data_IF_543449972435
#
_entry.id   IF_543449972435
#
_cell.length_a   1.000
_cell.length_b   1.000
_cell.length_c   1.000
_cell.angle_alpha   90.00
_cell.angle_beta   90.00
_cell.angle_gamma   90.00
#
_symmetry.space_group_name_H-M   'P 1'
#
loop_
_entity.id
_entity.type
_entity.pdbx_description
1 polymer ?
#
# COMPACT_ATOMS: atom_id res chain seq x y z
N UNK A 1 18.89 -11.63 -17.56
CA UNK A 1 17.40 -11.46 -16.66
C UNK A 1 17.15 -9.56 -17.49
N UNK A 2 16.79 -9.46 -18.48
CA UNK A 2 16.92 -7.92 -19.01
C UNK A 2 15.78 -7.56 -19.00
N UNK A 3 16.13 -6.27 -18.43
CA UNK A 3 14.62 -5.75 -18.03
C UNK A 3 13.93 -4.05 -18.79
N UNK A 4 13.04 -4.06 -18.36
CA UNK A 4 12.37 -3.06 -19.79
C UNK A 4 10.77 -2.91 -18.84
N UNK A 5 10.20 -1.36 -19.06
CA UNK A 5 9.41 -0.80 -18.92
C UNK A 5 8.57 -1.41 -19.46
N UNK A 6 6.71 -1.22 -18.71
CA UNK A 6 6.33 -0.22 -18.65
C UNK A 6 6.08 0.44 -17.21
N UNK A 7 7.20 1.73 -16.84
CA UNK A 7 6.85 2.12 -15.39
C UNK A 7 6.85 3.55 -15.78
N UNK A 8 6.51 4.01 -17.15
CA UNK A 8 6.80 5.71 -17.39
C UNK A 8 5.31 6.07 -17.86
N UNK A 9 4.09 5.61 -16.84
CA UNK A 9 2.99 6.36 -17.54
C UNK A 9 2.29 6.89 -15.88
N UNK A 10 3.22 6.81 -14.90
CA UNK A 10 2.75 7.17 -13.29
C UNK A 10 3.93 7.86 -13.00
N UNK A 11 4.83 9.04 -13.86
CA UNK A 11 5.47 10.44 -13.11
C UNK A 11 5.19 11.10 -14.03
N UNK A 12 4.53 11.41 -15.40
CA UNK A 12 3.99 12.41 -15.71
C UNK A 12 2.65 13.06 -15.65
N UNK A 13 2.53 13.05 -13.68
CA UNK A 13 1.75 14.12 -13.26
C UNK A 13 2.37 14.19 -12.05
N UNK A 14 2.76 16.00 -11.69
CA UNK A 14 2.99 16.69 -10.25
C UNK A 14 2.65 16.20 -9.51
N UNK A 15 1.47 15.33 -9.38
CA UNK A 15 0.92 14.93 -8.36
C UNK A 15 1.10 13.79 -7.77
N UNK A 16 1.78 12.75 -8.22
CA UNK A 16 2.62 11.73 -7.48
C UNK A 16 3.68 12.00 -6.68
N UNK A 17 4.39 12.82 -7.28
CA UNK A 17 5.54 13.77 -6.44
C UNK A 17 5.10 14.70 -5.36
N UNK A 18 4.45 15.56 -5.55
CA UNK A 18 4.03 16.59 -5.08
C UNK A 18 2.79 15.70 -3.15
N UNK A 19 2.36 14.77 -3.98
CA UNK A 19 1.62 14.07 -2.88
C UNK A 19 2.77 13.75 -1.70
N UNK A 20 4.14 12.99 -2.12
CA UNK A 20 4.37 12.21 -0.79
C UNK A 20 5.84 13.07 -0.61
N UNK A 21 6.33 14.25 -1.14
CA UNK A 21 7.15 14.87 -0.66
C UNK A 21 6.22 16.13 0.23
N UNK A 22 6.24 15.98 1.45
CA UNK A 22 5.88 17.30 1.97
C UNK A 22 6.47 18.49 2.48
N UNK A 23 7.48 18.78 1.36
CA UNK A 23 8.19 19.93 0.81
C UNK A 23 7.09 20.97 0.02
N UNK A 24 6.75 21.62 0.79
CA UNK A 24 5.99 22.98 0.07
C UNK A 24 7.19 23.49 -0.75
N UNK A 25 7.59 23.28 -1.88
CA UNK A 25 8.29 23.85 -3.07
C UNK A 25 7.91 25.73 -3.29
N UNK A 26 8.82 26.52 -2.32
CA UNK A 26 8.77 27.63 -2.28
C UNK A 26 7.97 28.29 -3.44
N UNK A 27 7.41 29.51 -3.42
CA UNK A 27 6.46 29.80 -4.61
C UNK A 27 7.72 30.34 -5.36
N UNK A 28 8.26 30.42 -6.71
CA UNK A 28 9.11 31.19 -6.95
C UNK A 28 10.51 30.42 -7.42
N UNK A 29 10.90 29.07 -7.32
CA UNK A 29 11.85 27.74 -7.74
C UNK A 29 11.24 27.23 -9.26
N UNK A 30 12.18 27.67 -10.15
CA UNK A 30 11.08 27.04 -11.76
C UNK A 30 11.61 25.12 -11.19
N UNK A 31 10.47 24.54 -11.85
CA UNK A 31 10.35 22.80 -11.69
C UNK A 31 11.46 22.91 -12.90
N UNK A 32 12.59 22.02 -12.79
CA UNK A 32 13.15 21.26 -13.31
C UNK A 32 12.86 20.33 -14.23
N UNK A 33 11.75 20.34 -14.83
CA UNK A 33 11.20 19.21 -15.52
C UNK A 33 11.93 18.15 -15.89
N UNK A 34 11.70 17.26 -14.84
CA UNK A 34 12.50 15.65 -15.11
C UNK A 34 11.73 14.90 -16.09
N UNK A 35 12.99 14.63 -17.62
CA UNK A 35 12.01 13.81 -18.71
C UNK A 35 12.29 12.20 -18.45
N UNK A 36 11.29 11.49 -19.36
CA UNK A 36 10.98 10.33 -18.96
C UNK A 36 12.47 9.77 -18.65
N UNK A 37 13.51 9.95 -19.09
CA UNK A 37 15.26 9.10 -19.07
C UNK A 37 15.96 9.58 -17.93
N UNK A 38 15.37 10.29 -17.07
CA UNK A 38 15.56 10.43 -15.63
C UNK A 38 14.97 10.02 -14.50
N UNK A 39 13.56 9.46 -14.83
CA UNK A 39 12.84 8.68 -14.32
C UNK A 39 13.40 7.25 -14.44
N UNK A 40 13.55 6.94 -15.67
CA UNK A 40 13.57 5.76 -16.12
C UNK A 40 15.34 4.93 -15.57
N UNK A 41 15.84 5.96 -15.26
CA UNK A 41 17.29 5.99 -14.66
C UNK A 41 17.15 5.69 -13.54
N UNK A 42 16.13 6.55 -12.51
CA UNK A 42 15.99 6.29 -11.32
C UNK A 42 15.58 4.87 -10.98
N UNK A 43 14.33 4.63 -11.44
CA UNK A 43 13.57 3.44 -11.48
C UNK A 43 14.67 2.22 -11.68
N UNK A 44 15.34 2.18 -12.83
CA UNK A 44 16.18 0.99 -13.19
C UNK A 44 17.39 0.96 -12.06
N UNK A 45 18.04 1.87 -11.22
CA UNK A 45 18.48 1.98 -10.03
C UNK A 45 18.40 1.96 -8.84
N UNK A 46 17.20 1.98 -8.65
CA UNK A 46 16.54 2.19 -7.49
C UNK A 46 16.19 0.62 -6.75
N UNK A 47 16.19 0.60 -5.44
CA UNK A 47 16.03 -0.44 -4.81
C UNK A 47 14.17 -0.93 -4.84
N UNK A 48 13.53 0.09 -5.30
CA UNK A 48 12.13 0.41 -5.31
C UNK A 48 11.47 -0.58 -5.70
N UNK A 49 11.71 -1.85 -6.74
CA UNK A 49 10.39 -2.55 -7.15
C UNK A 49 10.63 -3.59 -6.36
N UNK A 50 11.77 -3.90 -5.65
CA UNK A 50 12.22 -5.29 -4.63
C UNK A 50 11.67 -4.57 -3.28
N UNK A 51 11.67 -3.64 -2.96
CA UNK A 51 10.78 -2.82 -1.71
C UNK A 51 9.58 -2.96 -1.61
N UNK A 52 8.92 -2.58 -2.49
CA UNK A 52 7.54 -3.13 -2.88
C UNK A 52 7.24 -3.95 -2.89
N UNK A 53 7.87 -5.23 -3.62
CA UNK A 53 7.38 -6.84 -3.48
C UNK A 53 7.45 -7.48 -1.34
N UNK A 54 8.54 -6.89 -1.15
CA UNK A 54 8.86 -7.02 0.09
C UNK A 54 8.16 -6.21 0.93
N UNK A 55 6.99 -4.68 1.15
CA UNK A 55 6.47 -4.62 1.68
C UNK A 55 4.83 -5.16 1.04
N UNK A 56 4.64 -5.49 -0.20
CA UNK A 56 3.88 -6.18 -0.12
C UNK A 56 2.98 -7.43 0.51
N UNK A 57 4.31 -8.04 0.97
CA UNK A 57 4.08 -9.49 1.97
C UNK A 57 3.61 -9.21 3.10
N UNK A 58 4.45 -7.95 4.07
CA UNK A 58 4.15 -7.90 4.69
C UNK A 58 2.53 -6.80 5.21
N UNK A 59 2.43 -6.34 4.31
CA UNK A 59 1.29 -5.71 4.18
C UNK A 59 -0.45 -6.70 3.92
N UNK A 60 0.26 -8.11 2.81
CA UNK A 60 -0.56 -9.05 2.67
C UNK A 60 -0.79 -9.89 4.07
N UNK A 61 0.16 -10.49 5.15
CA UNK A 61 0.25 -10.83 5.70
C UNK A 61 -0.94 -10.39 7.22
N UNK A 62 -0.79 -9.35 7.41
CA UNK A 62 -1.77 -8.18 7.84
C UNK A 62 -3.23 -8.47 7.19
N UNK A 63 -3.14 -7.90 5.91
CA UNK A 63 -4.47 -7.78 5.33
C UNK A 63 -5.03 -9.06 5.36
N UNK A 64 -4.74 -10.74 4.90
CA UNK A 64 -5.42 -11.92 5.10
C UNK A 64 -5.22 -12.12 6.50
N UNK A 65 -4.65 -11.50 7.58
CA UNK A 65 -5.07 -12.15 9.21
C UNK A 65 -6.89 -11.95 9.22
N UNK A 66 -7.13 -12.79 9.99
CA UNK A 66 -8.83 -12.95 10.34
C UNK A 66 -9.25 -11.70 11.34
N UNK A 67 -8.40 -11.86 12.24
CA UNK A 67 -8.74 -10.76 13.27
C UNK A 67 -8.12 -9.73 13.92
N UNK A 68 -8.27 -8.74 12.79
CA UNK A 68 -7.33 -7.69 13.36
C UNK A 68 -7.14 -7.19 14.81
N UNK A 69 -8.17 -7.85 15.59
CA UNK A 69 -8.47 -7.26 17.09
C UNK A 69 -7.50 -8.04 18.11
N UNK A 70 -7.09 -9.32 17.19
CA UNK A 70 -6.16 -9.88 18.03
C UNK A 70 -4.77 -9.30 17.92
N UNK A 71 -4.27 -8.64 16.69
CA UNK A 71 -3.08 -8.30 15.94
C UNK A 71 -2.95 -6.77 17.22
N UNK A 72 -4.13 -5.81 17.01
CA UNK A 72 -3.76 -4.49 17.94
C UNK A 72 -4.05 -4.67 19.10
N UNK A 73 -4.63 -5.99 19.95
CA UNK A 73 -4.26 -6.78 20.63
C UNK A 73 -2.60 -6.91 21.74
N UNK A 74 -2.40 -7.50 20.49
CA UNK A 74 -1.22 -7.75 20.94
C UNK A 74 -0.03 -6.49 20.73
N UNK A 75 -0.34 -6.11 19.54
CA UNK A 75 0.70 -4.81 19.49
C UNK A 75 0.42 -3.86 20.46
N UNK A 76 -0.41 -3.54 20.96
CA UNK A 76 -0.99 -2.28 22.13
C UNK A 76 -0.81 -3.02 23.82
N UNK A 77 -0.11 -4.71 23.84
CA UNK A 77 -0.05 -5.23 25.12
C UNK A 77 1.28 -4.64 25.89
N UNK A 78 1.17 -3.71 26.71
CA UNK A 78 2.43 -3.33 28.01
C UNK A 78 2.17 -4.29 29.16
N UNK A 79 3.39 -5.12 29.76
CA UNK A 79 3.08 -5.70 31.02
C UNK A 79 3.73 -4.29 32.00
N UNK A 80 2.98 -4.17 33.43
CA UNK A 80 4.03 -3.32 34.45
C UNK A 80 4.78 -4.39 34.72
N UNK A 81 5.93 -3.12 35.11
CA UNK A 81 7.42 -3.51 35.54
C UNK A 81 7.14 -4.27 36.55
N UNK A 82 8.03 -5.92 36.79
CA UNK A 82 7.92 -6.59 37.78
C UNK A 82 6.98 -7.76 37.61
N UNK A 83 5.95 -8.07 36.58
CA UNK A 83 5.19 -8.94 36.39
C UNK A 83 5.67 -10.18 35.95
N UNK A 84 5.77 -11.40 36.73
CA UNK A 84 6.54 -12.15 35.94
C UNK A 84 5.58 -12.95 34.58
N UNK A 85 6.11 -13.29 33.59
CA UNK A 85 5.36 -13.53 32.52
C UNK A 85 5.01 -15.00 33.01
N UNK A 86 3.40 -15.20 32.57
CA UNK A 86 3.09 -16.90 32.53
C UNK A 86 3.42 -17.49 31.89
N UNK A 87 3.53 -18.89 32.32
CA UNK A 87 4.27 -19.89 31.27
C UNK A 87 3.62 -19.69 29.83
N UNK A 88 2.40 -19.56 29.49
CA UNK A 88 1.86 -19.55 28.22
C UNK A 88 2.81 -18.69 27.02
N UNK A 89 3.27 -17.70 27.36
CA UNK A 89 4.46 -16.88 26.47
C UNK A 89 5.38 -16.48 26.69
N UNK A 90 6.84 -17.58 27.00
CA UNK A 90 7.99 -16.91 27.18
C UNK A 90 8.63 -15.90 26.46
N UNK A 91 8.40 -14.42 27.23
CA UNK A 91 8.75 -12.70 26.80
C UNK A 91 10.20 -12.57 26.93
N UNK A 92 10.47 -13.83 25.76
CA UNK A 92 12.29 -13.82 25.37
C UNK A 92 11.97 -13.01 24.30
N UNK A 93 13.36 -11.89 24.89
CA UNK A 93 14.02 -11.01 23.16
C UNK A 93 15.39 -12.38 22.82
N UNK A 94 14.74 -12.60 21.87
CA UNK A 94 15.97 -13.67 21.47
C UNK A 94 16.79 -12.26 20.30
N UNK A 95 18.53 -12.74 20.82
CA UNK A 95 19.15 -11.98 19.84
C UNK A 95 19.17 -12.61 18.10
N UNK A 96 19.19 -11.25 17.28
CA UNK A 96 19.47 -12.10 15.86
C UNK A 96 21.03 -13.31 15.75
N UNK A 97 20.37 -13.74 15.16
CA UNK A 97 21.43 -14.99 14.61
C UNK A 97 22.82 -15.20 14.00
N UNK A 98 22.94 -13.35 13.93
CA UNK A 98 23.98 -13.22 13.89
C UNK A 98 25.17 -12.85 15.38
N UNK A 99 24.19 -12.85 16.48
CA UNK A 99 24.68 -12.92 17.65
C UNK A 99 24.52 -13.57 18.54
N UNK A 100 24.25 -14.82 18.17
CA UNK A 100 24.35 -16.24 18.95
C UNK A 100 25.07 -16.23 19.97
N UNK A 101 25.86 -15.96 20.32
CA UNK A 101 26.94 -15.57 21.47
C UNK A 101 25.97 -15.00 22.55
N UNK A 102 25.12 -13.90 22.49
CA UNK A 102 24.11 -13.30 23.66
C UNK A 102 22.88 -14.64 24.04
N UNK A 103 22.53 -14.68 25.53
CA UNK A 103 21.97 -15.07 26.10
C UNK A 103 20.39 -14.55 25.72
N UNK A 104 19.21 -15.22 25.31
CA UNK A 104 17.64 -14.38 25.24
C UNK A 104 17.51 -13.85 26.80
N UNK A 105 16.83 -12.73 26.95
CA UNK A 105 16.22 -11.70 28.40
C UNK A 105 14.90 -11.30 28.38
N UNK A 106 14.31 -11.72 29.50
CA UNK A 106 12.94 -11.02 29.23
C UNK A 106 12.71 -10.10 29.58
N UNK A 107 11.45 -10.04 28.90
CA UNK A 107 11.32 -8.06 28.40
C UNK A 107 9.49 -8.49 29.24
N UNK A 108 9.08 -7.02 28.84
CA UNK A 108 7.94 -6.79 29.72
C UNK A 108 6.88 -6.03 28.55
N UNK A 109 7.15 -6.68 27.17
CA UNK A 109 5.78 -7.01 26.65
C UNK A 109 6.14 -7.89 25.21
N UNK A 110 4.94 -8.20 24.82
CA UNK A 110 5.12 -9.42 23.69
C UNK A 110 6.65 -9.26 22.63
N UNK A 111 7.29 -10.40 22.39
CA UNK A 111 8.07 -10.41 21.42
C UNK A 111 8.14 -11.32 20.13
N UNK A 112 7.30 -11.96 20.39
CA UNK A 112 6.60 -13.49 19.01
C UNK A 112 5.14 -13.03 18.67
N UNK A 113 5.67 -11.70 17.13
CA UNK A 113 4.46 -12.46 16.62
C UNK A 113 3.85 -13.52 15.56
N UNK A 114 4.76 -14.34 15.96
CA UNK A 114 3.81 -15.89 14.87
C UNK A 114 2.76 -16.56 16.76
N UNK A 115 2.72 -16.04 17.24
CA UNK A 115 1.59 -15.81 18.17
C UNK A 115 0.47 -15.40 17.93
N UNK A 116 0.51 -14.28 16.88
CA UNK A 116 -0.66 -14.17 16.40
C UNK A 116 -0.36 -14.09 15.01
N UNK A 117 -0.18 -15.10 14.51
CA UNK A 117 -0.25 -15.25 12.44
C UNK A 117 0.90 -14.69 12.29
N UNK A 118 1.61 -14.30 12.82
CA UNK A 118 2.61 -13.09 11.64
C UNK A 118 3.67 -13.25 11.60
N UNK A 119 4.44 -13.41 10.40
CA UNK A 119 6.35 -13.70 10.90
C UNK A 119 6.93 -13.39 11.66
N UNK A 120 7.74 -14.26 12.51
CA UNK A 120 8.18 -14.54 13.75
C UNK A 120 9.56 -13.07 13.38
N UNK A 121 10.33 -12.94 11.93
CA UNK A 121 10.87 -12.26 11.91
C UNK A 121 10.23 -10.58 11.15
N UNK A 122 9.29 -10.71 11.43
CA UNK A 122 8.45 -9.02 10.97
C UNK A 122 9.56 -8.02 11.28
N UNK A 123 10.18 -7.81 12.25
CA UNK A 123 11.00 -6.64 12.52
C UNK A 123 12.38 -6.84 11.60
N UNK A 124 12.75 -7.68 11.36
CA UNK A 124 13.56 -7.87 10.32
C UNK A 124 13.58 -7.52 8.66
N UNK A 125 12.28 -8.28 8.33
CA UNK A 125 11.42 -7.85 7.60
C UNK A 125 10.95 -6.51 6.79
N UNK A 126 10.37 -5.33 7.93
CA UNK A 126 10.16 -4.58 7.82
C UNK A 126 11.99 -3.61 7.91
N UNK A 127 12.83 -4.16 8.16
CA UNK A 127 14.09 -3.61 8.60
C UNK A 127 15.09 -3.57 6.65
N UNK A 128 14.34 -4.87 6.06
CA UNK A 128 14.73 -5.23 4.73
C UNK A 128 14.16 -4.39 3.97
N UNK A 129 12.77 -4.18 4.22
CA UNK A 129 12.00 -3.71 3.44
C UNK A 129 12.45 -1.76 3.36
N UNK A 130 12.79 -1.05 4.37
CA UNK A 130 13.59 0.06 4.85
C UNK A 130 14.97 0.39 4.27
N UNK A 131 15.63 -0.82 4.30
CA UNK A 131 16.89 -0.58 3.63
C UNK A 131 16.99 -0.47 2.01
N UNK A 132 16.33 -1.59 1.77
CA UNK A 132 15.77 -1.66 0.16
C UNK A 132 15.30 -0.66 -1.12
N UNK A 133 14.52 0.25 -0.20
CA UNK A 133 13.61 0.92 -0.21
C UNK A 133 14.59 2.26 -0.35
N UNK A 134 15.55 2.80 0.55
CA UNK A 134 16.63 3.38 0.61
C UNK A 134 17.72 3.17 -0.81
N UNK A 135 17.94 1.55 -0.76
CA UNK A 135 19.61 1.62 -1.76
C UNK A 135 19.67 2.31 -2.45
N UNK A 136 20.51 2.37 -3.06
CA UNK A 136 21.17 3.53 -4.37
C UNK A 136 20.38 4.87 -5.06
N UNK A 137 19.55 4.92 -3.99
CA UNK A 137 18.64 6.53 -4.51
C UNK A 137 19.53 7.66 -3.85
N UNK A 138 19.39 8.43 -5.52
CA UNK A 138 19.59 10.62 -4.50
C UNK A 138 18.37 10.80 -4.82
N UNK A 139 17.93 11.38 -4.16
CA UNK A 139 16.99 11.91 -4.05
C UNK A 139 15.45 11.68 -3.21
N UNK A 140 14.30 12.81 -3.06
CA UNK A 140 13.63 12.45 -1.78
C UNK A 140 13.06 11.09 -1.40
N UNK A 141 12.72 10.91 -0.30
CA UNK A 141 12.34 10.13 0.75
C UNK A 141 11.95 8.85 0.04
N UNK A 142 12.17 7.65 -0.45
CA UNK A 142 11.20 6.53 -1.55
C UNK A 142 10.82 5.55 -0.72
N UNK A 143 10.83 5.33 0.47
CA UNK A 143 9.15 4.57 1.14
C UNK A 143 8.27 4.64 1.00
N UNK A 144 7.13 5.91 0.78
CA UNK A 144 5.81 5.92 0.10
C UNK A 144 6.03 5.31 -0.73
N UNK A 145 6.83 5.75 -1.67
CA UNK A 145 6.68 5.69 -3.17
C UNK A 145 6.88 3.93 -3.49
N UNK A 146 7.77 3.47 -2.61
CA UNK A 146 7.38 1.49 -2.64
C UNK A 146 6.21 1.32 -1.89
N UNK A 147 5.39 1.93 -0.89
CA UNK A 147 4.69 1.84 -0.45
C UNK A 147 3.12 1.59 -1.09
N UNK A 148 2.84 2.52 -1.49
CA UNK A 148 1.95 3.08 -2.32
C UNK A 148 1.18 1.87 -3.18
N UNK A 149 2.06 1.53 -4.10
CA UNK A 149 2.00 0.07 -4.69
C UNK A 149 1.95 -0.94 -3.91
N UNK A 150 2.53 -1.26 -2.94
CA UNK A 150 2.84 -2.00 -2.32
C UNK A 150 1.40 -2.57 -1.51
N UNK A 151 0.67 -1.88 -1.16
CA UNK A 151 -1.15 -1.67 -0.80
C UNK A 151 -1.43 -2.41 -2.05
N UNK A 152 -1.80 -2.07 -3.25
CA UNK A 152 -2.26 -2.76 -4.52
C UNK A 152 -1.58 -4.32 -4.81
N UNK A 153 -0.78 -4.58 -4.27
CA UNK A 153 -0.14 -5.51 -4.85
C UNK A 153 -0.46 -6.73 -3.74
N UNK A 154 -0.93 -6.16 -2.01
CA UNK A 154 -1.13 -7.09 -1.00
C UNK A 154 -2.48 -7.46 -0.97
N UNK A 155 -3.16 -6.40 -1.06
CA UNK A 155 -5.19 -6.52 -0.79
C UNK A 155 -5.52 -6.75 -2.55
N UNK A 156 -4.81 -6.70 -3.69
CA UNK A 156 -5.52 -6.42 -5.07
C UNK A 156 -6.35 -5.70 -4.94
N UNK A 157 -6.65 -5.81 -6.77
CA UNK A 157 -7.31 -4.65 -7.23
C UNK A 157 -8.20 -4.20 -6.73
N UNK A 158 -9.42 -5.16 -6.13
CA UNK A 158 -10.22 -4.92 -5.74
C UNK A 158 -10.55 -4.32 -4.45
N UNK A 159 -10.02 -5.41 -3.17
CA UNK A 159 -9.74 -4.41 -2.44
C UNK A 159 -8.75 -3.16 -2.11
N UNK A 160 -8.08 -2.44 -3.13
CA UNK A 160 -7.33 -1.32 -3.42
C UNK A 160 -8.43 -0.44 -3.65
N UNK A 161 -9.31 -1.00 -4.59
CA UNK A 161 -10.82 0.01 -5.01
C UNK A 161 -11.12 0.39 -3.88
N UNK A 162 -11.86 -0.78 -2.95
CA UNK A 162 -12.54 -0.38 -1.92
C UNK A 162 -11.58 0.41 -0.81
N UNK A 163 -10.77 0.20 -0.92
CA UNK A 163 -9.61 1.07 0.03
C UNK A 163 -9.76 3.06 -0.19
N UNK A 164 -9.30 2.79 -1.82
CA UNK A 164 -9.22 4.24 -2.76
C UNK A 164 -10.68 4.96 -2.65
N UNK A 165 -11.35 4.67 -3.15
CA UNK A 165 -12.60 4.71 -3.40
C UNK A 165 -14.11 4.71 -2.65
N UNK A 166 -13.99 3.79 -1.69
CA UNK A 166 -14.97 3.47 -0.48
C UNK A 166 -16.59 3.69 -1.03
N UNK A 167 -16.70 3.39 -2.14
CA UNK A 167 -17.82 3.14 -2.80
C UNK A 167 -18.03 4.35 -3.53
N UNK A 168 -16.91 5.42 -3.74
CA UNK A 168 -17.95 7.09 -4.58
C UNK A 168 -17.00 7.20 -5.39
N UNK A 169 -17.36 7.79 -6.44
CA UNK A 169 -16.95 8.64 -7.51
C UNK A 169 -15.30 9.18 -7.05
N UNK A 170 -14.63 9.24 -8.27
CA UNK A 170 -13.29 9.95 -7.76
C UNK A 170 -13.73 11.61 -7.65
N UNK A 171 -12.79 12.20 -6.52
CA UNK A 171 -13.16 13.56 -6.34
C UNK A 171 -14.45 13.56 -5.41
N UNK A 172 -15.38 12.95 -4.68
CA UNK A 172 -15.85 12.92 -3.95
C UNK A 172 -15.97 12.44 -2.93
N UNK A 173 -14.51 12.53 -1.99
CA UNK A 173 -14.23 12.01 -0.56
C UNK A 173 -14.46 13.10 0.57
N UNK A 174 -15.79 12.58 0.93
CA UNK A 174 -15.64 13.39 2.36
C UNK A 174 -14.71 12.66 3.49
N UNK A 175 -14.66 13.73 4.30
CA UNK A 175 -13.78 13.65 5.24
C UNK A 175 -13.85 12.39 6.78
N UNK A 176 -13.54 11.82 7.24
CA UNK A 176 -13.54 10.29 7.98
C UNK A 176 -12.88 11.14 9.67
N UNK A 177 -13.64 10.87 11.01
CA UNK A 177 -13.48 11.23 11.77
C UNK A 177 -13.36 10.36 12.63
N UNK A 178 -12.67 10.10 13.64
CA UNK A 178 -12.84 9.35 14.57
C UNK A 178 -13.35 10.40 16.09
N UNK A 179 -14.59 10.06 17.03
CA UNK A 179 -14.87 9.94 17.84
C UNK A 179 -15.06 9.25 18.56
N UNK A 180 -14.53 8.98 20.31
CA UNK A 180 -14.61 7.99 21.17
C UNK A 180 -14.21 6.39 20.51
N UNK A 181 -13.18 6.18 19.45
CA UNK A 181 -12.65 5.36 18.73
C UNK A 181 -13.66 4.63 17.42
N UNK A 182 -14.87 5.51 17.29
CA UNK A 182 -15.66 4.86 16.41
C UNK A 182 -15.20 5.81 15.56
N UNK A 183 -15.51 5.23 14.10
CA UNK A 183 -15.44 6.33 12.88
C UNK A 183 -16.25 5.98 12.34
N UNK A 184 -16.01 7.91 12.21
CA UNK A 184 -17.37 8.53 11.31
C UNK A 184 -17.29 8.98 10.29
N UNK A 185 -18.17 8.46 9.55
CA UNK A 185 -18.20 9.16 7.93
C UNK A 185 -19.62 9.47 7.47
N UNK A 186 -19.70 9.85 6.20
CA UNK A 186 -20.70 10.43 6.00
C UNK A 186 -21.82 9.08 4.98
N UNK A 187 -22.73 8.64 5.56
CA UNK A 187 -23.70 7.64 4.66
C UNK A 187 -24.99 8.05 4.25
N UNK A 188 -25.54 8.14 3.30
CA UNK A 188 -26.38 8.61 2.81
C UNK A 188 -27.20 10.07 3.43
N UNK A 189 -26.07 11.14 3.50
CA UNK A 189 -26.96 12.20 3.84
C UNK A 189 -26.25 12.74 4.89
N UNK A 190 -26.31 11.72 5.51
CA UNK A 190 -25.98 11.46 6.99
C UNK A 190 -24.56 11.34 7.77
N UNK A 191 -24.20 11.47 8.61
CA UNK A 191 -22.81 11.55 9.70
C UNK A 191 -23.21 10.67 10.66
N UNK A 192 -22.97 9.26 10.34
CA UNK A 192 -22.86 7.88 11.56
C UNK A 192 -21.76 7.42 11.21
N UNK A 193 -21.84 6.38 12.55
CA UNK A 193 -20.90 5.03 12.71
C UNK A 193 -20.51 4.51 11.11
N UNK A 194 -18.79 4.40 10.68
CA UNK A 194 -18.81 3.68 9.51
C UNK A 194 -18.49 2.59 10.08
N UNK A 195 -17.29 2.60 10.96
CA UNK A 195 -16.65 1.32 11.47
C UNK A 195 -16.60 1.80 13.08
N UNK A 196 -16.61 0.45 14.02
CA UNK A 196 -16.41 0.29 15.50
C UNK A 196 -14.97 0.41 16.01
N UNK A 197 -14.76 0.44 17.02
CA UNK A 197 -12.94 0.78 17.28
C UNK A 197 -11.99 -1.34 16.63
N UNK A 198 -10.97 -1.37 16.14
CA UNK A 198 -9.84 -2.23 16.03
C UNK A 198 -10.00 -3.57 17.10
N UNK A 199 -10.33 -2.86 18.25
CA UNK A 199 -9.99 -3.31 19.77
C UNK A 199 -11.19 -4.08 20.13
N UNK A 200 -12.40 -4.28 19.59
CA UNK A 200 -13.58 -4.76 19.29
C UNK A 200 -14.38 -5.48 18.07
N UNK A 201 -13.62 -5.46 17.47
CA UNK A 201 -14.27 -5.66 16.01
C UNK A 201 -12.99 -7.37 15.43
N UNK A 202 -13.65 -8.50 15.74
CA UNK A 202 -12.94 -9.79 15.04
C UNK A 202 -13.31 -9.86 13.37
N UNK A 203 -12.67 -9.31 12.82
CA UNK A 203 -12.52 -9.22 11.56
C UNK A 203 -11.07 -8.79 10.74
N UNK A 204 -10.93 -9.64 9.48
CA UNK A 204 -9.90 -9.17 8.82
C UNK A 204 -9.39 -7.83 8.32
N UNK A 205 -8.53 -7.99 7.08
CA UNK A 205 -8.01 -6.70 6.47
C UNK A 205 -9.13 -6.34 5.22
N UNK A 206 -10.05 -6.95 4.91
CA UNK A 206 -11.30 -6.69 3.91
C UNK A 206 -11.86 -6.08 4.38
N UNK A 207 -12.70 -5.14 3.19
CA UNK A 207 -13.74 -4.07 3.71
C UNK A 207 -13.45 -3.03 5.43
N UNK A 208 -12.05 -2.67 5.25
CA UNK A 208 -11.77 -2.05 6.61
C UNK A 208 -11.23 -0.81 6.27
N UNK A 209 -11.45 0.02 6.28
CA UNK A 209 -10.93 1.56 6.23
C UNK A 209 -10.08 2.38 6.19
N UNK A 210 -9.40 3.17 5.42
CA UNK A 210 -7.55 4.07 5.78
C UNK A 210 -7.69 4.24 6.92
N UNK A 211 -8.36 4.44 7.60
CA UNK A 211 -8.47 5.02 9.50
C UNK A 211 -7.84 3.90 10.41
N UNK A 212 -8.92 2.56 9.81
CA UNK A 212 -8.56 1.74 10.78
C UNK A 212 -7.19 1.54 10.16
N UNK A 213 -6.91 0.84 8.94
CA UNK A 213 -4.92 0.60 8.74
C UNK A 213 -4.03 1.55 9.75
N UNK A 214 -4.29 3.08 9.20
CA UNK A 214 -3.54 3.99 10.49
C UNK A 214 -3.65 3.30 11.75
N UNK A 215 -4.55 3.34 12.68
CA UNK A 215 -4.44 3.01 14.00
C UNK A 215 -3.88 2.00 14.48
N UNK A 216 -4.41 0.71 13.38
CA UNK A 216 -3.31 -0.34 13.86
C UNK A 216 -1.70 -0.58 13.20
N UNK A 217 -1.51 0.55 11.80
CA UNK A 217 0.12 0.90 12.11
C UNK A 217 0.72 1.68 13.14
N UNK A 218 0.09 2.47 13.40
CA UNK A 218 0.45 3.47 14.76
C UNK A 218 0.73 2.35 15.78
N UNK A 219 0.06 1.17 16.35
CA UNK A 219 0.45 0.76 17.61
C UNK A 219 1.51 -0.39 17.13
N UNK A 220 1.57 -0.82 15.92
CA UNK A 220 2.91 -1.60 15.45
C UNK A 220 3.98 -0.98 15.52
N UNK A 221 3.98 0.58 14.68
CA UNK A 221 5.16 1.13 15.25
C UNK A 221 5.39 1.70 16.48
N UNK A 222 4.55 1.86 17.20
CA UNK A 222 5.27 1.72 18.57
C UNK A 222 5.70 0.38 19.49
N UNK A 223 5.28 -1.02 19.11
CA UNK A 223 6.05 -2.28 19.08
C UNK A 223 7.25 -2.02 18.58
N UNK A 224 7.30 -2.06 17.24
CA UNK A 224 8.79 -1.82 16.60
C UNK A 224 9.83 -0.77 16.93
N UNK A 225 9.37 -0.06 17.71
CA UNK A 225 10.09 0.86 18.40
C UNK A 225 10.37 0.11 20.54
N UNK A 226 9.27 -0.48 20.70
CA UNK A 226 9.69 -0.87 22.04
C UNK A 226 10.66 -2.28 21.74
N UNK A 227 10.54 -2.64 20.35
CA UNK A 227 11.30 -4.11 20.72
C UNK A 227 12.78 -3.54 19.87
N UNK A 228 13.48 -2.23 19.19
CA UNK A 228 14.53 -2.13 18.53
C UNK A 228 15.28 -1.11 19.64
N UNK A 229 14.21 -0.21 20.97
CA UNK A 229 15.15 0.22 21.93
C UNK A 229 14.99 -0.38 22.42
N UNK A 230 14.55 -1.81 23.10
CA UNK A 230 14.78 -2.83 23.82
C UNK A 230 16.04 -3.47 23.64
N UNK A 231 15.99 -3.71 22.68
CA UNK A 231 17.27 -4.42 21.71
C UNK A 231 18.54 -3.82 21.74
N UNK A 232 18.48 -2.40 21.49
CA UNK A 232 19.36 -1.81 21.41
C UNK A 232 19.82 -1.34 22.96
N UNK A 233 19.09 -1.60 24.42
CA UNK A 233 19.26 -1.38 25.84
C UNK A 233 20.13 -2.33 26.00
N UNK A 234 20.00 -3.85 25.80
CA UNK A 234 20.71 -4.99 25.90
C UNK A 234 21.58 -5.36 24.58
N UNK A 235 21.46 -4.59 23.76
CA UNK A 235 22.90 -4.64 22.84
C UNK A 235 23.08 -5.81 21.68
N UNK A 236 21.76 -6.35 21.81
CA UNK A 236 21.12 -7.36 20.79
C UNK A 236 20.80 -6.94 19.17
N UNK A 237 21.04 -5.26 19.59
CA UNK A 237 21.27 -4.23 18.04
C UNK A 237 22.59 -3.59 18.34
N UNK A 238 23.58 -3.34 17.12
CA UNK A 238 24.33 -3.14 17.38
C UNK A 238 24.43 -1.45 16.73
N UNK A 239 23.79 -1.20 15.88
CA UNK A 239 23.67 0.16 15.20
C UNK A 239 22.53 0.74 14.91
N UNK A 240 22.28 2.11 15.61
CA UNK A 240 20.81 2.76 15.31
C UNK A 240 21.70 4.63 14.65
N UNK A 241 20.75 4.88 14.03
CA UNK A 241 21.20 6.09 13.90
C UNK A 241 19.87 6.77 14.20
N UNK A 242 19.97 8.53 14.41
CA UNK A 242 18.83 9.41 14.90
C UNK A 242 18.03 9.76 13.85
N UNK A 243 17.02 10.52 13.94
CA UNK A 243 15.98 11.08 12.97
C UNK A 243 16.40 12.55 12.68
N UNK A 244 17.38 12.90 13.47
CA UNK A 244 18.11 14.08 12.92
C UNK A 244 19.62 14.67 13.68
N UNK A 245 20.44 15.38 13.38
CA UNK A 245 21.06 15.49 14.15
C UNK A 245 21.04 15.98 15.70
N UNK A 246 21.35 15.25 16.70
CA UNK A 246 20.98 15.97 18.21
C UNK A 246 21.86 16.64 18.37
N UNK A 247 21.54 17.89 19.18
CA UNK A 247 22.52 18.68 19.77
C UNK A 247 22.97 18.03 20.97
N UNK A 248 24.30 19.11 21.90
CA UNK A 248 24.66 18.37 22.52
C UNK A 248 23.89 18.26 24.01
N UNK A 249 23.11 19.03 24.49
CA UNK A 249 22.10 19.05 25.37
C UNK A 249 21.32 17.82 25.00
N UNK A 250 20.68 17.59 24.24
CA UNK A 250 19.89 16.16 23.48
C UNK A 250 20.31 15.04 23.67
N UNK A 251 21.51 14.76 23.44
CA UNK A 251 22.22 13.94 23.72
C UNK A 251 23.01 13.56 25.27
N UNK A 252 22.71 14.23 26.09
CA UNK A 252 23.04 14.00 27.45
C UNK A 252 21.74 14.46 28.01
N UNK A 253 20.54 14.54 27.29
CA UNK A 253 19.44 14.65 27.38
C UNK A 253 18.70 12.68 28.02
N UNK A 254 19.49 11.55 27.85
CA UNK A 254 19.16 10.30 27.86
C UNK A 254 20.27 9.43 28.29
N UNK A 255 20.88 8.31 28.68
CA UNK A 255 21.49 8.11 29.12
C UNK A 255 22.47 7.16 27.98
N UNK A 256 23.08 6.90 28.05
CA UNK A 256 23.87 6.13 26.45
C UNK A 256 23.71 4.80 26.73
N UNK A 257 23.19 4.37 28.06
CA UNK A 257 22.92 2.57 27.94
C UNK A 257 21.73 2.61 28.37
N UNK A 258 20.42 3.42 28.37
CA UNK A 258 19.29 3.68 28.64
C UNK A 258 18.71 3.49 27.43
N UNK A 259 17.23 3.43 27.63
CA UNK A 259 16.65 3.52 26.35
C UNK A 259 16.37 4.88 25.45
N UNK A 260 16.57 4.73 24.36
CA UNK A 260 17.02 5.94 23.30
C UNK A 260 15.06 6.60 23.34
N UNK A 261 14.99 7.83 23.61
CA UNK A 261 13.33 8.24 23.60
C UNK A 261 13.01 7.99 21.85
N UNK A 262 11.61 7.69 21.77
CA UNK A 262 11.22 7.81 20.13
C UNK A 262 11.38 8.88 19.33
N UNK A 263 11.43 10.13 19.98
CA UNK A 263 11.33 11.13 19.11
C UNK A 263 12.97 11.69 18.37
N UNK A 264 14.00 10.68 18.80
CA UNK A 264 15.26 10.58 18.41
C UNK A 264 15.84 9.43 17.73
N UNK A 265 15.11 8.36 18.06
CA UNK A 265 15.87 6.82 17.84
C UNK A 265 15.36 6.45 16.18
N UNK A 266 15.69 6.37 15.09
CA UNK A 266 16.19 5.82 13.75
C UNK A 266 16.34 4.58 13.49
N UNK A 267 16.00 3.75 13.69
CA UNK A 267 16.13 2.16 13.05
C UNK A 267 15.84 2.00 11.61
N UNK A 268 15.87 0.27 10.90
CA UNK A 268 15.70 0.37 9.73
C UNK A 268 13.97 0.36 9.69
N UNK A 269 13.63 -0.95 10.50
CA UNK A 269 12.20 -1.67 10.72
C UNK A 269 11.62 0.05 11.36
N UNK A 270 11.72 0.39 12.15
CA UNK A 270 11.23 1.44 12.67
C UNK A 270 10.91 2.25 11.62
N UNK A 271 12.00 3.15 10.90
CA UNK A 271 11.73 3.59 10.03
C UNK A 271 10.71 3.50 8.82
N UNK A 272 10.69 2.28 9.02
CA UNK A 272 9.59 1.38 7.82
C UNK A 272 8.22 1.19 8.14
N UNK A 273 8.31 0.98 9.48
CA UNK A 273 6.94 1.03 10.12
C UNK A 273 6.49 2.30 10.24
N UNK A 274 7.54 3.26 10.25
CA UNK A 274 6.16 4.73 10.73
C UNK A 274 6.07 4.99 9.00
N UNK A 275 6.60 4.94 7.99
CA UNK A 275 6.80 5.15 6.94
C UNK A 275 5.17 4.18 6.62
N UNK A 276 4.73 3.25 6.70
CA UNK A 276 3.69 2.59 6.39
C UNK A 276 2.33 3.71 6.99
N UNK A 277 2.81 3.52 8.14
CA UNK A 277 1.66 4.73 9.02
C UNK A 277 1.25 5.83 8.26
N UNK A 278 2.64 6.23 8.07
CA UNK A 278 2.48 8.28 7.43
C UNK A 278 1.88 7.78 6.34
N UNK A 279 1.99 6.99 5.20
CA UNK A 279 1.16 6.54 4.08
C UNK A 279 -0.55 6.45 4.14
N UNK A 280 -0.92 5.55 5.40
CA UNK A 280 -2.25 5.20 5.46
C UNK A 280 -2.77 6.30 6.26
N UNK A 281 -2.02 7.22 7.06
CA UNK A 281 -2.34 8.66 7.96
C UNK A 281 -2.55 10.11 6.29
N UNK A 282 -1.69 9.72 5.21
CA UNK A 282 -1.88 10.48 4.07
C UNK A 282 -2.99 10.45 3.54
N UNK A 283 -3.32 8.58 3.42
CA UNK A 283 -4.54 8.06 2.73
C UNK A 283 -5.90 8.31 3.61
N UNK A 284 -5.68 8.35 4.57
CA UNK A 284 -6.87 9.00 5.51
C UNK A 284 -7.34 10.46 5.15
N UNK A 285 -6.49 11.28 5.38
CA UNK A 285 -6.52 12.64 5.59
C UNK A 285 -6.82 13.02 3.73
N UNK A 286 -6.29 12.48 2.87
CA UNK A 286 -6.34 13.29 1.19
C UNK A 286 -6.24 11.78 0.47
N UNK A 287 -7.73 11.12 0.65
CA UNK A 287 -7.46 9.59 -0.37
C UNK A 287 -7.46 9.85 -1.45
N UNK A 288 -8.09 11.00 -2.19
CA UNK A 288 -8.09 11.62 -3.70
C UNK A 288 -6.22 11.64 -4.09
N UNK A 289 -5.47 11.76 -3.34
CA UNK A 289 -3.91 12.04 -3.57
C UNK A 289 -3.58 10.73 -4.02
N UNK A 290 -4.28 9.52 -3.94
CA UNK A 290 -3.75 8.04 -4.16
C UNK A 290 -4.26 7.39 -5.44
N UNK A 291 -5.37 8.41 -6.03
CA UNK A 291 -6.29 8.08 -7.44
C UNK A 291 -4.95 8.02 -8.11
N UNK A 292 -4.48 7.10 -9.41
CA UNK A 292 -3.92 6.82 -9.98
C UNK A 292 -2.13 6.24 -9.80
N UNK A 293 -2.72 5.47 -8.36
CA UNK A 293 -1.31 4.40 -7.96
C UNK A 293 -2.02 3.24 -8.58
N UNK A 294 -2.92 2.95 -8.32
CA UNK A 294 -3.54 1.44 -8.68
C UNK A 294 -2.71 1.62 -10.66
N UNK A 295 -2.33 2.04 -11.50
CA UNK A 295 -1.35 1.62 -12.13
C UNK A 295 -0.46 0.86 -12.42
N UNK A 296 0.56 1.00 -11.09
CA UNK A 296 1.44 0.32 -10.89
C UNK A 296 1.26 -1.03 -10.20
N UNK A 297 0.07 -1.43 -10.26
CA UNK A 297 -0.73 -3.08 -10.22
C UNK A 297 -0.38 -3.56 -11.68
N UNK A 298 -0.87 -2.83 -12.45
CA UNK A 298 -0.47 -3.52 -14.51
C UNK A 298 1.35 -3.63 -14.68
N UNK A 299 2.19 -2.73 -13.97
CA UNK A 299 3.35 -2.72 -14.36
C UNK A 299 4.50 -4.10 -13.61
N UNK A 300 3.60 -4.73 -12.79
CA UNK A 300 4.51 -5.39 -11.54
C UNK A 300 3.95 -6.88 -11.83
N UNK A 301 3.01 -7.08 -12.96
CA UNK A 301 2.28 -8.53 -13.06
C UNK A 301 2.41 -9.16 -14.26
N UNK A 302 2.85 -8.17 -15.33
CA UNK A 302 3.11 -8.54 -16.45
C UNK A 302 4.62 -9.21 -16.70
N UNK A 303 5.02 -10.27 -17.63
CA UNK A 303 6.13 -10.53 -18.10
C UNK A 303 6.62 -9.64 -19.43
N UNK A 304 7.68 -9.21 -19.99
CA UNK A 304 7.73 -8.27 -20.71
C UNK A 304 7.60 -8.96 -22.23
N UNK A 305 6.32 -8.26 -22.72
CA UNK A 305 6.46 -8.18 -24.36
C UNK A 305 5.93 -6.97 -25.06
N UNK A 306 6.79 -6.76 -25.96
CA UNK A 306 6.70 -5.45 -26.38
C UNK A 306 5.63 -4.81 -26.94
N UNK A 307 5.01 -3.47 -26.47
CA UNK A 307 4.07 -2.85 -27.10
C UNK A 307 4.41 -1.60 -27.70
N UNK A 308 3.17 -0.93 -28.46
CA UNK A 308 3.91 0.10 -28.75
C UNK A 308 3.26 1.15 -28.16
N UNK A 309 4.26 2.39 -28.42
CA UNK A 309 4.37 3.99 -27.40
C UNK A 309 2.57 4.40 -27.90
N UNK A 310 2.64 5.26 -26.92
CA UNK A 310 1.16 5.97 -26.68
C UNK A 310 1.14 7.17 -28.00
N UNK A 311 0.03 6.94 -28.94
CA UNK A 311 -0.40 7.64 -29.61
C UNK A 311 -1.29 8.74 -28.74
N UNK A 312 -0.79 10.23 -29.29
CA UNK A 312 -2.18 10.94 -28.90
C UNK A 312 -3.51 11.16 -29.24
N UNK A 313 -4.66 10.64 -28.66
CA UNK A 313 -5.96 11.29 -28.86
C UNK A 313 -6.48 11.78 -28.25
N UNK A 314 -7.47 12.82 -28.13
CA UNK A 314 -8.57 12.89 -27.14
C UNK A 314 -9.62 12.23 -27.91
N UNK A 315 -10.42 11.57 -26.44
CA UNK A 315 -11.54 11.34 -26.55
C UNK A 315 -12.83 12.45 -26.34
N UNK A 316 -13.44 12.65 -27.65
CA UNK A 316 -14.69 13.45 -27.37
C UNK A 316 -15.92 12.26 -26.87
N UNK A 317 -16.51 12.78 -26.14
CA UNK A 317 -18.01 12.35 -26.16
C UNK A 317 -18.88 12.63 -26.41
N UNK A 318 -19.77 11.69 -26.93
CA UNK A 318 -21.09 12.46 -27.53
C UNK A 318 -21.55 10.61 -28.59
N UNK A 319 -22.59 10.05 -28.10
CA UNK A 319 -23.32 9.24 -29.41
C UNK A 319 -22.63 7.79 -29.72
N UNK A 320 -23.52 6.95 -29.31
CA UNK A 320 -23.67 5.47 -28.49
C UNK A 320 -22.88 3.99 -30.32
N UNK A 321 -22.18 3.41 -29.78
CA UNK A 321 -21.56 2.59 -30.33
C UNK A 321 -22.73 1.42 -30.29
N UNK A 322 -22.88 0.90 -32.08
CA UNK A 322 -23.71 0.32 -32.56
C UNK A 322 -23.04 -1.29 -31.86
N UNK A 323 -23.94 -1.87 -31.16
CA UNK A 323 -23.82 -2.76 -30.21
C UNK A 323 -25.09 -4.28 -30.58
N UNK A 324 -25.68 -3.24 -31.64
CA UNK A 324 -26.88 -4.60 -32.79
C UNK A 324 -26.64 -5.36 -33.15
N UNK A 325 -25.36 -6.23 -33.38
CA UNK A 325 -24.76 -6.94 -33.34
C UNK A 325 -24.27 -7.97 -32.06
N UNK A 326 -24.45 -7.86 -31.28
CA UNK A 326 -23.36 -8.53 -30.03
C UNK A 326 -24.64 -8.98 -29.37
N UNK A 327 -24.59 -10.52 -28.98
CA UNK A 327 -25.74 -11.36 -28.38
C UNK A 327 -25.56 -10.53 -26.98
N UNK A 328 -26.84 -10.38 -26.42
CA UNK A 328 -26.80 -9.70 -24.84
C UNK A 328 -25.94 -10.47 -23.85
N UNK A 329 -25.42 -11.50 -24.16
CA UNK A 329 -24.88 -12.59 -23.18
C UNK A 329 -23.05 -12.20 -23.74
N UNK A 330 -23.53 -12.05 -24.88
CA UNK A 330 -21.38 -11.53 -24.68
C UNK A 330 -21.22 -10.27 -24.42
N UNK A 331 -22.13 -9.20 -24.07
CA UNK A 331 -22.33 -7.86 -23.97
C UNK A 331 -22.22 -7.77 -22.11
N UNK A 332 -20.77 -7.19 -22.11
CA UNK A 332 -20.57 -7.08 -20.51
C UNK A 332 -20.02 -5.69 -20.04
N UNK A 333 -21.34 -5.12 -19.58
CA UNK A 333 -20.95 -4.05 -19.20
C UNK A 333 -20.57 -3.28 -17.95
N UNK A 334 -19.65 -2.95 -17.82
CA UNK A 334 -18.98 -2.73 -16.45
C UNK A 334 -19.67 -1.93 -15.66
N UNK A 335 -19.36 -2.26 -14.22
CA UNK A 335 -20.13 -1.92 -12.97
C UNK A 335 -20.53 -0.43 -13.23
N UNK A 336 -20.78 0.60 -12.81
CA UNK A 336 -21.37 2.23 -12.14
C UNK A 336 -21.40 2.59 -10.97
N UNK A 337 -20.08 1.93 -9.93
CA UNK A 337 -20.10 1.68 -8.44
C UNK A 337 -18.61 1.55 -8.54
N UNK A 338 -18.12 1.69 -7.43
CA UNK A 338 -16.54 1.51 -7.39
C UNK A 338 -16.54 1.30 -5.63
N UNK A 339 -17.61 -0.17 -5.77
CA UNK A 339 -17.21 -1.57 -5.16
C UNK A 339 -16.16 -2.62 -6.05
N UNK A 340 -15.29 -3.15 -5.39
CA UNK A 340 -13.92 -3.66 -5.73
C UNK A 340 -15.03 -5.40 -5.92
N UNK A 341 -15.89 -5.49 -4.73
CA UNK A 341 -17.01 -6.51 -5.15
C UNK A 341 -17.93 -6.97 -6.13
N UNK A 342 -18.48 -6.05 -6.82
CA UNK A 342 -19.15 -5.59 -8.16
C UNK A 342 -18.31 -5.78 -9.18
N UNK A 343 -17.16 -5.75 -8.97
CA UNK A 343 -16.06 -5.45 -10.14
C UNK A 343 -15.47 -6.91 -10.51
N UNK A 344 -14.98 -7.46 -8.62
CA UNK A 344 -14.89 -9.28 -8.77
C UNK A 344 -16.10 -9.90 -10.06
N UNK A 345 -16.95 -9.71 -9.17
CA UNK A 345 -18.09 -10.43 -9.86
C UNK A 345 -18.37 -10.43 -11.11
N UNK A 346 -18.14 -9.18 -11.68
CA UNK A 346 -17.75 -8.47 -13.14
C UNK A 346 -16.92 -9.46 -13.77
N UNK A 347 -15.96 -9.27 -13.72
CA UNK A 347 -14.40 -9.65 -14.22
C UNK A 347 -14.73 -11.16 -14.11
N UNK A 348 -14.90 -11.84 -13.23
CA UNK A 348 -15.64 -13.56 -13.03
C UNK A 348 -16.45 -13.83 -14.11
N UNK A 349 -17.07 -12.88 -14.48
CA UNK A 349 -17.95 -13.41 -15.53
C UNK A 349 -17.66 -12.94 -17.07
N UNK A 350 -16.36 -12.47 -17.55
CA UNK A 350 -15.86 -12.58 -18.60
C UNK A 350 -15.11 -13.68 -19.11
N UNK A 351 -15.51 -13.94 -20.46
CA UNK A 351 -14.92 -15.28 -20.98
C UNK A 351 -14.44 -14.79 -22.38
N UNK A 352 -13.55 -15.08 -22.90
CA UNK A 352 -12.91 -15.02 -24.45
C UNK A 352 -14.21 -14.62 -25.32
N UNK A 353 -14.11 -13.71 -26.55
CA UNK A 353 -15.51 -13.29 -27.13
C UNK A 353 -15.95 -12.42 -27.19
N UNK A 354 -16.26 -12.17 -25.38
CA UNK A 354 -16.84 -11.10 -24.59
C UNK A 354 -16.53 -9.37 -25.55
N UNK A 355 -17.99 -8.82 -25.10
CA UNK A 355 -17.25 -6.98 -25.90
C UNK A 355 -17.97 -6.48 -24.06
N UNK A 356 -16.58 -5.92 -24.15
CA UNK A 356 -16.88 -4.84 -22.19
C UNK A 356 -17.14 -3.39 -23.13
N UNK A 357 -18.44 -3.28 -22.11
CA UNK A 357 -19.07 -1.73 -22.32
C UNK A 357 -18.24 -1.06 -21.74
N UNK A 358 -17.75 0.18 -21.83
CA UNK A 358 -17.25 1.15 -20.91
C UNK A 358 -17.99 2.56 -20.99
N UNK A 359 -18.72 3.36 -20.03
CA UNK A 359 -19.14 4.60 -20.13
C UNK A 359 -18.38 5.41 -20.09
N UNK A 360 -17.19 5.24 -19.14
CA UNK A 360 -16.23 6.54 -18.50
C UNK A 360 -14.82 6.37 -18.87
N UNK A 361 -13.99 6.99 -18.56
CA UNK A 361 -13.06 6.62 -18.44
C UNK A 361 -12.23 6.22 -16.94
N UNK A 362 -13.39 6.11 -15.54
CA UNK A 362 -12.89 5.35 -15.04
C UNK A 362 -13.37 3.87 -14.94
N UNK A 363 -14.32 3.89 -15.48
CA UNK A 363 -14.63 1.89 -15.93
C UNK A 363 -13.77 1.44 -17.11
N UNK A 364 -13.20 2.40 -18.68
CA UNK A 364 -12.39 1.79 -19.02
C UNK A 364 -10.75 1.67 -18.29
N UNK A 365 -9.93 2.36 -17.48
CA UNK A 365 -9.03 2.19 -16.98
C UNK A 365 -8.78 1.00 -16.04
N UNK A 366 -9.86 0.64 -15.39
CA UNK A 366 -10.32 -0.89 -14.40
C UNK A 366 -11.05 -1.89 -15.26
N UNK A 367 -11.43 -1.33 -16.00
CA UNK A 367 -11.55 -2.60 -16.90
C UNK A 367 -10.09 -3.37 -17.92
N UNK A 368 -9.28 -2.73 -18.13
CA UNK A 368 -8.08 -2.84 -18.32
C UNK A 368 -7.56 -3.25 -17.44
N UNK A 369 -7.09 -2.92 -16.25
CA UNK A 369 -6.15 -2.90 -15.00
C UNK A 369 -6.70 -4.63 -14.87
N UNK A 370 -8.32 -5.01 -14.37
CA UNK A 370 -8.51 -6.58 -14.10
C UNK A 370 -8.75 -7.36 -15.76
N UNK A 371 -9.05 -7.29 -16.85
CA UNK A 371 -8.95 -7.71 -18.17
C UNK A 371 -7.41 -8.78 -17.96
N UNK A 372 -6.34 -7.45 -18.07
CA UNK A 372 -4.87 -7.55 -18.21
C UNK A 372 -4.34 -9.06 -17.30
N UNK A 373 -5.06 -9.46 -16.10
CA UNK A 373 -4.74 -10.68 -15.32
C UNK A 373 -5.33 -11.89 -15.91
N UNK A 374 -6.05 -11.69 -16.83
CA UNK A 374 -6.65 -12.99 -17.65
C UNK A 374 -5.99 -13.61 -18.84
N UNK A 375 -5.83 -14.94 -19.07
CA UNK A 375 -5.15 -15.26 -20.48
C UNK A 375 -5.58 -15.01 -21.57
N UNK A 376 -6.46 -13.42 -21.69
CA UNK A 376 -6.67 -13.14 -22.74
C UNK A 376 -6.33 -12.00 -23.45
N UNK A 377 -5.85 -12.08 -24.61
CA UNK A 377 -5.50 -10.94 -25.55
C UNK A 377 -6.67 -9.83 -25.78
N UNK A 378 -6.31 -8.38 -25.15
CA UNK A 378 -7.15 -7.27 -25.09
C UNK A 378 -6.88 -6.50 -26.34
N UNK A 379 -8.58 -6.44 -27.19
CA UNK A 379 -8.56 -5.77 -28.34
C UNK A 379 -9.13 -4.70 -28.23
N UNK A 380 -9.10 -2.95 -28.05
CA UNK A 380 -9.60 -2.05 -28.46
C UNK A 380 -10.23 -1.60 -29.36
N UNK A 381 -11.71 -1.48 -30.13
CA UNK A 381 -12.49 -0.98 -31.13
C UNK A 381 -12.46 0.04 -31.30
N UNK A 382 -12.00 0.82 -32.40
CA UNK A 382 -12.29 2.30 -32.60
C UNK A 382 -13.66 2.38 -32.36
N UNK A 383 -13.92 3.46 -32.37
CA UNK A 383 -15.81 4.29 -32.30
C UNK A 383 -16.32 3.76 -33.66
N UNK A 384 -15.82 4.04 -34.96
CA UNK A 384 -16.12 3.81 -35.73
C UNK A 384 -16.31 2.63 -36.67
N UNK A 385 -15.78 1.67 -35.76
CA UNK A 385 -15.60 0.49 -36.03
C UNK A 385 -16.18 -0.51 -35.91
N UNK A 386 -17.36 -2.28 -36.52
CA UNK A 386 -17.39 -2.93 -35.83
C UNK A 386 -16.98 -3.95 -35.53
N UNK A 387 -17.85 -4.80 -34.19
CA UNK A 387 -17.32 -5.24 -33.53
C UNK A 387 -17.37 -6.78 -34.97
N UNK A 388 -16.02 -7.76 -34.43
CA UNK A 388 -16.00 -9.10 -35.40
C UNK A 388 -17.30 -9.96 -35.38
N UNK A 389 -18.17 -10.43 -36.90
CA UNK A 389 -19.04 -10.91 -36.73
C UNK A 389 -19.19 -12.66 -36.38
N UNK A 390 -17.57 -12.53 -36.39
CA UNK A 390 -16.85 -14.09 -35.30
C UNK A 390 -16.08 -13.59 -34.66
N UNK A 391 -16.43 -13.82 -33.17
CA UNK A 391 -15.51 -12.98 -32.28
C UNK A 391 -14.76 -14.08 -31.93
N UNK A 392 -12.83 -14.28 -31.66
CA UNK A 392 -12.17 -14.85 -31.19
C UNK A 392 -12.05 -14.97 -29.54
N UNK A 393 -12.22 -16.49 -29.72
CA UNK A 393 -12.71 -16.81 -27.93
C UNK A 393 -11.29 -16.66 -27.09
N UNK A 394 -9.78 -16.07 -27.80
CA UNK A 394 -8.73 -15.56 -27.09
C UNK A 394 -8.68 -13.84 -26.60
N UNK A 395 -9.77 -13.09 -27.67
CA UNK A 395 -9.65 -12.12 -27.33
C UNK A 395 -10.95 -11.43 -26.80
N UNK A 396 -10.64 -10.65 -25.84
CA UNK A 396 -11.63 -9.23 -25.25
C UNK A 396 -11.83 -8.01 -25.98
N UNK A 397 -12.71 -8.18 -26.42
CA UNK A 397 -13.30 -6.72 -26.92
C UNK A 397 -13.47 -5.18 -25.99
N UNK A 398 -12.90 -4.47 -26.38
CA UNK A 398 -13.56 -3.19 -25.26
C UNK A 398 -14.07 -2.19 -26.50
#
# INVERSE_FOLDING_TARGET
>A
MQVSLPLALHLSSPQTYNIITDERWKPGEKLQRFGLHDFAFIDQNSGRSTATLLFAAILRDIFNHPDWSQLHAFFSKRFPQGEKPTDATQRTLTPPKDQSWKQPEVVDFPTDPSSVGLPKDLVTLLATAGRTSRARLMGADPQPCAIGPAISVACGAGAYMDLTYAGRLPGQYEKMTYIGGELYGWKKDKFDVIASPISTTEKGGRDRYWAEWEELWSVIAEWVYEYDSTSLQLGHLSSHSFKYRLSPEEKSSFDQFGKIPRRYLKTDALAAAEAIHAVFAQLANEPQRFQGVEWEFLELSIPPERVPGPGQDSLAYGDSLAYEEVSPMALKRCPNNCFGVSWEAWFLSIEGGDVVVVETIFQALWAVMWLASLPLNIKIIEKSDRFPRYRDPEVVYI
#
